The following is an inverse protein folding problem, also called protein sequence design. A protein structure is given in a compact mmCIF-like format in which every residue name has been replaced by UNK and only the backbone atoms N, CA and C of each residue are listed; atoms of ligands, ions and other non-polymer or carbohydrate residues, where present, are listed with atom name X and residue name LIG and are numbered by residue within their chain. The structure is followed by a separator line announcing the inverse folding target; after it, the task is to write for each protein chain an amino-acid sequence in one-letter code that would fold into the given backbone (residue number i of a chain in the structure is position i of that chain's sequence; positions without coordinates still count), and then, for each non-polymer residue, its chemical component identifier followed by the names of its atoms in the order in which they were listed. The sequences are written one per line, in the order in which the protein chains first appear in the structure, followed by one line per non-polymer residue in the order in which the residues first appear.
data_IF_599373672576
#
_entry.id   IF_599373672576
#
_cell.length_a   1.000
_cell.length_b   1.000
_cell.length_c   1.000
_cell.angle_alpha   90.00
_cell.angle_beta   90.00
_cell.angle_gamma   90.00
#
_symmetry.space_group_name_H-M   'P 1'
#
loop_
_entity.id
_entity.type
_entity.pdbx_description
1 polymer ?
#
# COMPACT_ATOMS: atom_id res chain seq x y z
N UNK A 1 -22.93 15.56 57.17
CA UNK A 1 -21.79 16.54 57.39
C UNK A 1 -20.35 15.68 57.93
N UNK A 2 -19.41 15.77 57.46
CA UNK A 2 -18.50 17.11 56.45
C UNK A 2 -18.03 16.38 55.08
N UNK A 3 -17.82 17.11 54.45
CA UNK A 3 -16.96 16.18 53.08
C UNK A 3 -15.80 16.98 53.22
N UNK A 4 -14.79 15.93 52.97
CA UNK A 4 -13.36 16.11 52.71
C UNK A 4 -13.48 17.03 51.73
N UNK A 5 -12.81 17.90 51.57
CA UNK A 5 -12.48 19.36 50.32
C UNK A 5 -11.01 19.23 50.52
N UNK A 6 -10.34 18.48 49.51
CA UNK A 6 -8.88 18.44 49.21
C UNK A 6 -8.79 19.13 48.18
N UNK A 7 -8.40 20.60 48.33
CA UNK A 7 -7.53 21.35 47.47
C UNK A 7 -6.68 20.97 46.56
N UNK A 8 -6.65 21.36 45.69
CA UNK A 8 -5.68 21.37 44.27
C UNK A 8 -4.43 22.45 44.24
N UNK A 9 -3.38 22.44 44.93
CA UNK A 9 -2.82 23.84 44.55
C UNK A 9 -1.46 22.87 43.31
N UNK A 10 -1.83 24.05 42.44
CA UNK A 10 -1.23 23.57 41.03
C UNK A 10 0.23 24.53 41.25
N UNK A 11 1.42 23.89 41.63
CA UNK A 11 2.36 24.19 41.23
C UNK A 11 3.16 24.33 39.99
N UNK A 12 3.15 25.36 39.55
CA UNK A 12 4.19 25.49 38.15
C UNK A 12 5.48 25.47 38.37
N UNK A 13 5.62 23.78 37.65
CA UNK A 13 7.30 24.33 37.71
C UNK A 13 7.88 24.32 35.86
N UNK A 14 8.66 25.65 35.88
CA UNK A 14 8.86 26.23 35.15
C UNK A 14 10.35 25.33 35.00
N UNK A 15 9.94 24.69 33.74
CA UNK A 15 11.45 24.06 32.98
C UNK A 15 12.31 25.51 32.17
N UNK A 16 13.66 25.33 32.67
CA UNK A 16 14.56 26.15 32.53
C UNK A 16 15.10 25.08 31.60
N UNK A 17 15.19 25.89 29.85
CA UNK A 17 15.50 25.16 28.91
C UNK A 17 16.82 25.69 28.82
N UNK A 18 18.09 25.09 29.42
CA UNK A 18 19.37 24.86 28.74
C UNK A 18 19.55 24.28 27.59
N UNK A 19 19.42 25.84 26.58
CA UNK A 19 19.88 25.39 25.59
C UNK A 19 21.29 25.33 25.33
N UNK A 20 21.77 24.02 24.88
CA UNK A 20 23.65 23.32 25.40
C UNK A 20 23.83 23.69 23.98
N UNK A 21 24.04 24.66 23.20
CA UNK A 21 24.35 24.68 21.99
C UNK A 21 25.96 24.73 21.86
N UNK A 22 26.25 22.90 21.83
CA UNK A 22 27.05 22.36 21.00
C UNK A 22 27.56 23.08 19.78
N UNK A 23 28.69 24.38 19.99
CA UNK A 23 28.87 24.88 18.86
C UNK A 23 30.14 24.11 17.96
N UNK A 24 29.65 23.41 17.15
CA UNK A 24 30.92 22.62 16.10
C UNK A 24 31.53 23.21 15.83
N UNK A 25 32.92 23.66 16.03
CA UNK A 25 33.58 24.93 15.66
C UNK A 25 33.57 24.99 14.40
N UNK A 26 33.22 26.03 13.61
CA UNK A 26 33.09 26.63 12.20
C UNK A 26 34.05 25.93 11.24
N UNK A 27 35.48 25.99 11.57
CA UNK A 27 36.32 25.55 11.05
C UNK A 27 36.81 23.97 10.64
N UNK A 28 35.83 23.32 11.68
CA UNK A 28 36.04 21.43 11.03
C UNK A 28 34.76 21.67 10.43
N UNK A 29 33.47 22.36 10.39
CA UNK A 29 32.55 22.11 9.28
C UNK A 29 32.98 22.46 8.04
N UNK A 30 33.95 23.52 7.68
CA UNK A 30 34.19 23.84 6.74
C UNK A 30 35.30 22.90 5.99
N UNK A 31 36.44 22.64 6.66
CA UNK A 31 36.90 21.33 6.73
C UNK A 31 36.41 20.38 6.22
N UNK A 32 35.45 19.87 7.16
CA UNK A 32 34.77 18.44 6.55
C UNK A 32 33.69 18.26 5.68
N UNK A 33 33.50 19.76 4.75
CA UNK A 33 32.96 19.87 3.33
C UNK A 33 34.10 19.99 2.15
N UNK A 34 35.22 20.85 2.53
CA UNK A 34 36.12 20.74 1.83
C UNK A 34 36.76 19.57 1.20
N UNK A 35 37.01 18.31 2.44
CA UNK A 35 37.31 17.34 1.93
C UNK A 35 36.24 16.46 1.30
N UNK A 36 34.80 16.32 1.81
CA UNK A 36 33.74 15.94 0.91
C UNK A 36 34.18 16.37 -0.55
N UNK A 37 34.09 17.49 -0.95
CA UNK A 37 34.08 18.10 -2.19
C UNK A 37 35.29 17.64 -3.26
N UNK A 38 36.35 17.65 -2.67
CA UNK A 38 37.87 16.72 -3.15
C UNK A 38 37.64 15.52 -3.62
N UNK A 39 37.21 14.65 -2.52
CA UNK A 39 36.87 13.29 -2.39
C UNK A 39 35.54 13.17 -3.76
N UNK A 40 34.44 13.67 -3.88
CA UNK A 40 33.67 13.89 -5.09
C UNK A 40 34.40 14.03 -6.30
N UNK A 41 35.09 14.87 -6.41
CA UNK A 41 35.41 15.24 -7.77
C UNK A 41 36.48 14.20 -7.94
N UNK A 42 37.17 13.95 -7.21
CA UNK A 42 38.12 12.33 -7.30
C UNK A 42 37.73 11.66 -8.07
N UNK A 43 36.49 11.12 -7.38
CA UNK A 43 35.66 10.38 -8.05
C UNK A 43 35.01 10.19 -9.32
N UNK A 44 34.44 11.94 -10.03
CA UNK A 44 34.14 12.05 -11.05
C UNK A 44 35.58 11.82 -12.08
N UNK A 45 36.59 12.41 -11.89
CA UNK A 45 37.96 12.10 -12.46
C UNK A 45 38.34 10.35 -12.99
N UNK A 46 38.08 10.25 -12.26
CA UNK A 46 38.25 8.56 -11.96
C UNK A 46 37.22 8.20 -12.64
N UNK A 47 35.74 8.22 -12.46
CA UNK A 47 34.87 7.97 -13.05
C UNK A 47 34.99 7.99 -14.82
N UNK A 48 35.17 9.42 -15.33
CA UNK A 48 35.73 9.60 -16.65
C UNK A 48 37.11 8.82 -17.08
N UNK A 49 37.80 8.20 -16.75
CA UNK A 49 39.25 7.69 -17.23
C UNK A 49 38.81 6.33 -17.77
N UNK A 50 37.83 6.24 -16.65
CA UNK A 50 37.59 4.21 -16.62
C UNK A 50 37.11 4.06 -18.29
N UNK A 51 37.25 2.74 -18.41
CA UNK A 51 36.30 2.63 -20.05
C UNK A 51 35.68 0.89 -19.78
N UNK A 52 36.03 0.26 -18.71
CA UNK A 52 35.30 -0.26 -18.36
C UNK A 52 34.45 -0.36 -17.69
N UNK A 53 32.68 -1.11 -17.86
CA UNK A 53 31.55 -0.43 -17.00
C UNK A 53 31.80 -1.46 -15.85
N UNK A 54 32.27 -2.95 -15.83
CA UNK A 54 32.70 -2.80 -13.79
C UNK A 54 33.02 -2.12 -13.04
N UNK A 55 34.44 -1.59 -13.57
CA UNK A 55 34.93 -0.75 -13.00
C UNK A 55 34.45 0.92 -12.64
N UNK A 56 33.48 1.51 -13.62
CA UNK A 56 32.67 2.14 -13.22
C UNK A 56 31.65 2.04 -12.36
N UNK A 57 30.99 0.69 -12.58
CA UNK A 57 29.58 0.96 -11.55
C UNK A 57 30.29 0.55 -10.29
N UNK A 58 31.37 0.09 -9.79
CA UNK A 58 31.92 -0.29 -8.74
C UNK A 58 32.44 1.30 -7.62
N UNK A 59 32.69 2.50 -8.74
CA UNK A 59 32.67 3.54 -8.16
C UNK A 59 31.55 4.13 -7.68
N UNK A 60 30.76 4.11 -8.57
CA UNK A 60 29.15 4.96 -8.20
C UNK A 60 28.61 4.51 -7.04
N UNK A 61 28.73 2.76 -6.52
CA UNK A 61 28.73 1.92 -5.72
C UNK A 61 29.00 2.69 -4.07
N UNK A 62 30.59 2.83 -3.82
CA UNK A 62 31.22 3.43 -3.27
C UNK A 62 31.26 4.83 -2.52
N UNK A 63 30.17 5.89 -3.70
CA UNK A 63 30.00 7.00 -3.33
C UNK A 63 28.93 7.61 -2.10
N UNK A 64 29.15 8.80 -1.28
CA UNK A 64 28.47 8.85 -0.20
C UNK A 64 26.93 8.75 -0.45
N UNK A 65 25.49 9.26 0.08
CA UNK A 65 24.69 9.20 0.20
C UNK A 65 24.59 11.10 -0.55
N UNK A 66 25.09 11.61 -0.92
CA UNK A 66 24.99 12.61 -1.54
C UNK A 66 24.14 14.25 -0.83
N UNK A 67 24.37 14.02 0.39
CA UNK A 67 23.41 14.77 1.08
C UNK A 67 23.65 15.95 1.51
N UNK A 68 24.72 16.50 0.85
CA UNK A 68 25.70 17.86 0.44
C UNK A 68 25.75 18.87 -0.34
N UNK A 69 25.03 17.60 -1.49
CA UNK A 69 24.63 18.57 -3.32
C UNK A 69 23.59 19.52 -2.95
N UNK A 70 23.56 20.23 -3.48
CA UNK A 70 22.43 21.24 -4.20
C UNK A 70 22.29 21.09 -5.81
N UNK A 71 20.57 21.62 -5.71
CA UNK A 71 20.11 21.71 -7.50
C UNK A 71 21.46 22.31 -8.16
N UNK A 72 21.83 23.42 -7.69
CA UNK A 72 22.77 24.58 -8.29
C UNK A 72 24.00 23.64 -8.66
N UNK A 73 24.63 22.98 -7.83
CA UNK A 73 25.69 22.05 -8.00
C UNK A 73 24.88 20.81 -9.10
N UNK A 74 24.27 20.71 -9.38
CA UNK A 74 23.64 19.80 -10.87
C UNK A 74 23.46 20.83 -12.16
N UNK A 75 23.05 22.13 -11.52
CA UNK A 75 22.97 22.98 -12.94
C UNK A 75 23.93 23.50 -13.30
N UNK A 76 25.10 23.29 -12.71
CA UNK A 76 26.32 23.49 -12.79
C UNK A 76 27.39 22.85 -13.96
N UNK A 77 27.01 21.17 -13.82
CA UNK A 77 27.83 20.16 -14.17
C UNK A 77 26.42 19.15 -14.33
N UNK A 78 25.43 19.63 -15.57
CA UNK A 78 24.10 18.10 -15.23
C UNK A 78 24.53 17.30 -15.85
N UNK A 79 26.33 17.23 -16.45
CA UNK A 79 26.64 15.55 -17.62
C UNK A 79 27.36 14.76 -16.44
N UNK A 80 27.74 15.53 -15.27
CA UNK A 80 28.28 14.10 -14.70
C UNK A 80 27.67 13.21 -13.57
N UNK A 81 27.87 12.32 -14.12
CA UNK A 81 27.22 11.13 -13.79
C UNK A 81 27.62 10.84 -12.62
N UNK A 82 28.71 11.00 -11.78
CA UNK A 82 29.06 10.68 -10.68
C UNK A 82 27.91 11.70 -9.25
N UNK A 83 28.21 12.82 -10.03
CA UNK A 83 27.56 14.02 -9.19
C UNK A 83 25.94 13.63 -9.32
N UNK A 84 25.25 13.35 -10.06
CA UNK A 84 23.72 13.08 -10.30
C UNK A 84 23.44 11.80 -9.49
N UNK A 85 24.60 10.96 -9.75
CA UNK A 85 24.15 9.66 -9.12
C UNK A 85 24.16 9.83 -7.30
N UNK A 86 24.50 10.37 -6.65
CA UNK A 86 24.79 11.03 -5.49
C UNK A 86 23.73 11.61 -5.36
N UNK A 87 23.44 12.85 -6.08
CA UNK A 87 22.37 13.28 -6.20
C UNK A 87 20.74 12.48 -6.26
N UNK A 88 20.79 12.10 -6.62
CA UNK A 88 19.65 10.97 -6.89
C UNK A 88 19.30 9.99 -5.22
N UNK A 89 20.55 9.48 -4.72
CA UNK A 89 20.70 9.25 -3.83
C UNK A 89 20.07 10.04 -2.65
N UNK A 90 20.60 11.12 -2.73
CA UNK A 90 20.24 12.17 -1.72
C UNK A 90 18.89 12.56 -1.81
N UNK A 91 18.00 12.60 -3.26
CA UNK A 91 16.57 12.96 -3.35
C UNK A 91 15.85 11.41 -2.61
N UNK A 92 16.28 10.43 -2.91
CA UNK A 92 15.55 9.11 -2.51
C UNK A 92 15.79 9.33 -1.17
N UNK A 93 16.68 9.28 -0.31
CA UNK A 93 17.08 9.59 1.62
C UNK A 93 15.78 10.67 1.66
N UNK A 94 15.10 11.75 0.59
CA UNK A 94 14.42 12.66 1.52
C UNK A 94 12.95 12.17 0.88
N UNK A 95 12.71 10.95 0.11
CA UNK A 95 11.55 11.08 -0.57
C UNK A 95 10.92 11.30 -1.42
N UNK A 96 12.09 12.08 -2.40
CA UNK A 96 11.56 12.84 -3.58
C UNK A 96 12.11 11.98 -4.64
N UNK A 97 11.10 10.70 -5.08
CA UNK A 97 11.02 10.23 -5.74
C UNK A 97 11.04 9.90 -7.24
N UNK A 98 10.27 10.92 -7.37
CA UNK A 98 10.12 11.49 -8.47
C UNK A 98 11.17 12.49 -9.49
N UNK A 99 12.11 12.95 -8.40
CA UNK A 99 13.24 13.68 -8.62
C UNK A 99 14.45 12.73 -8.70
N UNK A 100 13.95 12.05 -7.95
CA UNK A 100 15.33 10.74 -8.26
C UNK A 100 14.58 10.08 -9.51
N UNK A 101 14.22 9.61 -10.20
CA UNK A 101 13.73 9.22 -11.08
C UNK A 101 14.32 9.82 -12.65
N UNK A 102 14.13 11.13 -12.74
CA UNK A 102 14.23 12.34 -13.95
C UNK A 102 15.98 12.45 -13.71
N UNK A 103 16.90 11.90 -12.48
CA UNK A 103 17.80 12.48 -12.55
C UNK A 103 18.65 11.09 -12.77
N UNK A 104 17.97 9.84 -12.45
CA UNK A 104 18.68 8.74 -12.88
C UNK A 104 18.36 8.11 -14.49
N UNK A 105 17.62 8.51 -14.79
CA UNK A 105 17.12 8.66 -16.28
C UNK A 105 17.99 9.36 -16.90
N UNK A 106 18.58 10.66 -17.12
CA UNK A 106 19.17 11.77 -17.10
C UNK A 106 20.42 10.72 -17.49
N UNK A 107 21.04 10.05 -16.51
CA UNK A 107 22.65 9.59 -16.14
C UNK A 107 22.05 8.20 -17.50
N UNK A 108 21.13 7.64 -17.22
CA UNK A 108 21.59 6.66 -18.05
C UNK A 108 20.83 7.12 -19.78
N UNK A 109 21.07 8.30 -20.09
CA UNK A 109 20.77 8.41 -21.50
C UNK A 109 22.07 8.72 -21.63
N UNK A 110 23.33 9.47 -20.54
CA UNK A 110 24.68 9.44 -20.86
C UNK A 110 25.31 7.97 -21.04
N UNK A 111 24.88 7.16 -20.46
CA UNK A 111 25.10 5.77 -20.46
C UNK A 111 24.48 5.13 -19.51
N UNK A 112 24.06 4.16 -21.15
CA UNK A 112 22.86 3.24 -20.70
C UNK A 112 23.30 1.50 -20.28
N UNK A 113 24.76 1.47 -20.10
CA UNK A 113 25.15 0.42 -19.66
C UNK A 113 25.72 0.33 -18.37
N UNK A 114 25.31 0.86 -17.31
CA UNK A 114 25.61 1.19 -15.78
C UNK A 114 24.54 0.32 -15.25
N UNK A 115 24.68 -1.31 -14.65
CA UNK A 115 24.25 -1.68 -14.28
C UNK A 115 23.16 -1.28 -13.30
N UNK A 116 24.20 -0.52 -12.29
CA UNK A 116 23.73 0.01 -10.71
C UNK A 116 23.18 0.87 -11.10
N UNK A 117 23.21 1.80 -12.09
CA UNK A 117 22.19 2.96 -11.94
C UNK A 117 21.07 2.34 -12.80
N UNK A 118 21.08 1.49 -13.44
CA UNK A 118 19.50 1.12 -14.17
C UNK A 118 18.67 0.51 -13.02
N UNK A 119 19.73 -0.60 -11.82
CA UNK A 119 18.81 -1.14 -10.80
C UNK A 119 17.99 -0.16 -10.10
N UNK A 120 18.58 1.27 -9.39
CA UNK A 120 18.15 2.01 -9.02
C UNK A 120 16.73 2.67 -9.66
N UNK A 121 17.33 3.16 -10.69
CA UNK A 121 16.23 3.47 -11.89
C UNK A 121 14.93 2.40 -11.72
N UNK A 122 14.66 1.16 -12.20
CA UNK A 122 14.28 0.00 -12.25
C UNK A 122 13.19 0.38 -10.37
N UNK A 123 14.15 -0.19 -9.46
CA UNK A 123 13.46 0.04 -8.33
C UNK A 123 12.26 1.53 -7.66
N UNK A 124 12.89 2.58 -8.58
CA UNK A 124 12.65 4.30 -8.54
C UNK A 124 11.27 4.08 -8.97
N UNK A 125 11.20 3.54 -10.44
CA UNK A 125 9.81 3.03 -11.23
C UNK A 125 8.95 2.30 -10.73
N UNK A 126 9.28 1.33 -10.07
CA UNK A 126 8.63 0.42 -9.03
C UNK A 126 7.70 1.27 -7.87
N UNK A 127 8.62 2.02 -7.39
CA UNK A 127 8.26 2.53 -5.62
C UNK A 127 7.09 3.87 -6.26
N UNK A 128 6.99 4.25 -8.04
CA UNK A 128 6.29 5.22 -8.36
C UNK A 128 4.84 4.51 -8.86
N UNK A 129 4.76 2.93 -8.74
CA UNK A 129 4.01 2.35 -9.66
C UNK A 129 3.82 2.53 -11.19
N UNK A 130 4.76 2.76 -11.63
CA UNK A 130 5.45 2.31 -12.96
C UNK A 130 5.58 1.46 -13.45
N UNK A 131 4.83 0.27 -13.13
CA UNK A 131 5.09 -1.49 -12.96
C UNK A 131 5.62 -1.96 -14.42
N UNK A 132 5.44 -1.18 -15.72
CA UNK A 132 5.39 -1.74 -17.13
C UNK A 132 6.77 -0.94 -17.23
N UNK A 133 7.17 0.05 -17.15
CA UNK A 133 8.84 0.77 -17.42
C UNK A 133 9.37 -0.06 -16.01
N UNK A 134 9.22 -0.23 -15.37
CA UNK A 134 10.10 -0.82 -14.52
C UNK A 134 10.21 -2.42 -14.69
N UNK A 135 9.53 -3.02 -15.01
CA UNK A 135 9.66 -4.22 -15.49
C UNK A 135 10.30 -4.38 -16.73
N UNK A 136 10.03 -3.45 -17.34
CA UNK A 136 11.64 -3.27 -18.84
C UNK A 136 12.51 -2.97 -18.70
N UNK A 137 13.03 -2.30 -17.30
CA UNK A 137 14.56 -1.82 -16.73
C UNK A 137 14.93 -3.16 -16.52
N UNK A 138 14.11 -3.76 -15.63
CA UNK A 138 14.50 -5.15 -14.98
C UNK A 138 14.74 -6.15 -16.06
N UNK A 139 14.11 -6.50 -16.97
CA UNK A 139 14.55 -7.56 -18.41
C UNK A 139 15.54 -7.01 -18.83
N UNK A 140 16.22 -5.58 -18.96
CA UNK A 140 17.62 -5.30 -19.51
C UNK A 140 18.18 -5.57 -18.56
N UNK A 141 18.08 -5.40 -17.24
CA UNK A 141 19.38 -5.70 -16.22
C UNK A 141 19.47 -7.47 -16.37
N UNK A 142 18.59 -8.21 -16.76
CA UNK A 142 18.71 -9.88 -16.63
C UNK A 142 19.13 -10.27 -18.05
N UNK A 143 19.62 -9.13 -18.78
CA UNK A 143 20.32 -9.40 -20.21
C UNK A 143 21.88 -9.08 -19.90
N UNK A 144 22.19 -8.11 -18.55
CA UNK A 144 23.58 -8.00 -18.07
C UNK A 144 24.18 -8.82 -17.35
N UNK A 145 25.55 -8.41 -17.43
CA UNK A 145 26.74 -9.28 -16.64
C UNK A 145 26.25 -9.13 -15.05
N UNK A 146 25.47 -9.33 -14.17
CA UNK A 146 25.13 -9.12 -12.64
C UNK A 146 25.12 -10.59 -12.00
N UNK A 147 25.16 -10.27 -10.60
CA UNK A 147 25.41 -11.25 -9.75
C UNK A 147 24.54 -12.07 -9.12
N UNK A 148 24.28 -13.39 -9.17
CA UNK A 148 22.99 -14.46 -8.56
C UNK A 148 22.43 -13.73 -7.86
N UNK A 149 22.50 -13.02 -7.02
CA UNK A 149 22.04 -12.07 -5.86
C UNK A 149 21.07 -10.92 -6.61
N UNK A 150 21.97 -10.30 -7.08
CA UNK A 150 20.74 -9.36 -7.63
C UNK A 150 20.10 -9.62 -8.73
N UNK A 151 20.04 -10.93 -9.24
CA UNK A 151 19.23 -11.43 -10.10
C UNK A 151 17.96 -12.27 -9.62
N UNK A 152 18.42 -12.56 -8.39
CA UNK A 152 17.22 -12.80 -7.29
C UNK A 152 16.57 -12.27 -6.80
N UNK A 153 17.18 -11.18 -6.60
CA UNK A 153 15.79 -9.52 -6.32
C UNK A 153 15.70 -9.27 -7.00
N UNK A 154 15.97 -9.17 -8.91
CA UNK A 154 15.26 -8.61 -9.51
C UNK A 154 13.89 -9.40 -9.95
N UNK A 155 14.54 -10.88 -9.93
CA UNK A 155 13.25 -11.86 -10.21
C UNK A 155 12.05 -11.65 -9.27
N UNK A 156 11.97 -11.30 -7.89
CA UNK A 156 11.74 -10.78 -6.96
C UNK A 156 10.63 -9.99 -6.98
N UNK A 157 11.04 -8.53 -7.57
CA UNK A 157 10.40 -7.15 -8.28
C UNK A 157 9.73 -7.69 -9.18
N UNK A 158 9.97 -8.68 -10.67
CA UNK A 158 9.15 -9.38 -11.42
C UNK A 158 8.28 -9.59 -11.02
N UNK A 159 8.25 -11.00 -10.34
CA UNK A 159 6.93 -11.78 -9.71
C UNK A 159 5.95 -10.61 -8.64
N UNK A 160 6.46 -9.32 -7.86
CA UNK A 160 5.53 -8.84 -7.28
C UNK A 160 4.67 -7.95 -8.14
N UNK A 161 5.86 -7.65 -9.72
CA UNK A 161 4.77 -6.78 -10.75
C UNK A 161 3.83 -7.57 -11.19
N UNK A 162 4.28 -8.70 -11.77
CA UNK A 162 3.07 -9.40 -12.06
C UNK A 162 1.85 -10.03 -11.38
N UNK A 163 2.37 -10.03 -10.01
CA UNK A 163 0.86 -9.80 -9.40
C UNK A 163 0.20 -8.88 -8.94
N UNK A 164 0.24 -7.67 -9.40
CA UNK A 164 -0.05 -6.24 -9.02
C UNK A 164 -0.18 -5.72 -10.50
N UNK A 165 -0.09 -6.73 -11.47
CA UNK A 165 -0.37 -6.20 -12.95
C UNK A 165 -1.34 -7.74 -13.21
N UNK A 166 -1.70 -8.22 -11.99
CA UNK A 166 -2.95 -9.01 -12.69
C UNK A 166 -4.15 -8.60 -12.45
N UNK A 167 -5.20 -8.15 -13.33
CA UNK A 167 -5.97 -7.66 -13.97
C UNK A 167 -7.26 -8.24 -13.43
N UNK A 168 -7.33 -9.85 -13.37
CA UNK A 168 -8.32 -10.37 -12.77
C UNK A 168 -7.84 -10.79 -10.87
N UNK A 169 -9.10 -10.37 -9.74
CA UNK A 169 -9.08 -10.51 -8.63
C UNK A 169 -10.19 -11.11 -8.33
N UNK A 170 -9.74 -12.12 -7.60
CA UNK A 170 -10.64 -12.88 -6.82
C UNK A 170 -10.98 -13.13 -5.16
N UNK A 171 -12.41 -13.53 -4.54
CA UNK A 171 -12.44 -13.49 -3.59
C UNK A 171 -13.33 -14.15 -3.15
N UNK A 172 -13.17 -15.13 -1.58
CA UNK A 172 -13.96 -15.83 -1.89
C UNK A 172 -14.40 -15.71 0.10
N UNK A 173 -15.55 -15.10 0.72
CA UNK A 173 -16.27 -15.29 1.52
C UNK A 173 -16.79 -16.26 2.14
N UNK A 174 -16.79 -17.04 3.30
CA UNK A 174 -17.77 -18.29 4.19
C UNK A 174 -18.20 -17.68 5.32
N UNK A 175 -19.09 -18.30 5.95
CA UNK A 175 -19.57 -17.09 6.72
C UNK A 175 -20.40 -18.65 7.38
N UNK A 176 -20.40 -19.18 8.87
CA UNK A 176 -21.27 -20.41 9.23
C UNK A 176 -21.51 -19.82 10.61
N UNK A 177 -22.68 -19.93 11.08
CA UNK A 177 -22.78 -19.34 12.26
C UNK A 177 -24.25 -19.93 13.01
N UNK A 178 -24.37 -20.29 14.19
CA UNK A 178 -25.63 -20.43 14.39
C UNK A 178 -26.68 -19.19 15.41
N UNK A 179 -28.02 -19.04 15.45
CA UNK A 179 -29.13 -18.51 16.16
C UNK A 179 -29.48 -18.98 17.29
N UNK A 180 -29.91 -18.14 18.27
CA UNK A 180 -31.22 -18.87 19.32
C UNK A 180 -32.10 -18.06 19.76
N UNK A 181 -33.02 -17.92 19.43
CA UNK A 181 -34.72 -17.06 19.30
C UNK A 181 -35.08 -17.67 20.17
N UNK A 182 -35.38 -16.91 21.16
CA UNK A 182 -36.70 -17.55 22.65
C UNK A 182 -37.89 -17.30 21.86
N UNK A 183 -38.11 -16.79 20.85
CA UNK A 183 -40.09 -16.46 20.59
C UNK A 183 -39.40 -16.12 19.35
N UNK A 184 -39.02 -17.30 17.95
CA UNK A 184 -38.71 -17.46 16.41
C UNK A 184 -40.45 -17.38 15.71
N UNK A 185 -41.16 -17.78 16.28
CA UNK A 185 -42.58 -17.58 15.70
C UNK A 185 -43.45 -16.40 16.10
N UNK A 186 -42.12 -15.69 16.86
CA UNK A 186 -43.10 -14.47 16.99
C UNK A 186 -44.33 -13.91 17.71
N UNK A 187 -44.75 -15.26 18.74
CA UNK A 187 -46.14 -15.00 19.27
C UNK A 187 -45.90 -14.04 20.67
N UNK A 188 -47.62 -13.44 20.76
CA UNK A 188 -47.35 -12.59 22.04
C UNK A 188 -47.55 -12.97 23.42
N UNK A 189 -46.39 -12.04 24.21
CA UNK A 189 -45.94 -12.57 25.27
C UNK A 189 -47.09 -12.84 26.04
N UNK A 190 -48.27 -12.02 25.96
CA UNK A 190 -49.56 -12.01 27.17
C UNK A 190 -50.05 -13.31 26.82
N UNK A 191 -50.14 -13.84 25.64
CA UNK A 191 -50.70 -15.21 24.83
C UNK A 191 -52.09 -14.48 24.90
N UNK A 192 -52.55 -13.78 24.18
CA UNK A 192 -53.62 -13.19 23.62
C UNK A 192 -53.89 -12.51 22.12
N UNK A 193 -54.56 -13.31 21.64
CA UNK A 193 -54.65 -13.20 20.09
C UNK A 193 -56.56 -12.61 19.99
N UNK A 194 -56.10 -11.63 18.39
CA UNK A 194 -57.70 -11.00 18.02
C UNK A 194 -57.95 -12.41 17.78
N UNK A 195 -59.14 -12.95 17.59
CA UNK A 195 -59.92 -14.06 16.62
C UNK A 195 -61.15 -12.42 16.32
N UNK A 196 -61.56 -12.23 15.56
CA UNK A 196 -62.38 -11.23 14.84
C UNK A 196 -62.81 -10.33 15.38
N UNK A 197 -61.17 -9.86 15.91
CA UNK A 197 -61.40 -8.37 16.52
C UNK A 197 -61.44 -8.57 18.22
N UNK A 198 -62.03 -9.81 18.61
CA UNK A 198 -62.25 -10.37 19.58
C UNK A 198 -60.82 -10.61 20.75
N UNK A 199 -60.37 -10.11 21.55
CA UNK A 199 -59.41 -10.66 22.52
C UNK A 199 -59.58 -12.05 23.28
N UNK A 200 -59.07 -12.84 22.63
CA UNK A 200 -58.90 -14.66 22.96
C UNK A 200 -57.90 -15.04 23.57
N UNK A 201 -57.50 -15.65 24.79
CA UNK A 201 -56.44 -16.39 24.86
C UNK A 201 -55.50 -17.66 24.12
N UNK A 202 -54.88 -17.52 23.63
CA UNK A 202 -54.20 -18.73 22.64
C UNK A 202 -54.03 -19.99 23.50
N UNK A 203 -55.02 -21.37 22.85
CA UNK A 203 -55.21 -22.56 23.58
C UNK A 203 -54.24 -23.32 22.43
N UNK A 204 -53.89 -23.07 21.60
CA UNK A 204 -52.87 -23.64 20.41
C UNK A 204 -51.52 -23.88 21.20
N UNK A 205 -50.84 -25.00 21.47
CA UNK A 205 -49.42 -25.02 21.78
C UNK A 205 -48.95 -24.34 20.66
N UNK A 206 -48.82 -24.37 19.84
CA UNK A 206 -48.00 -23.68 18.26
C UNK A 206 -47.91 -22.30 18.10
N UNK A 207 -49.26 -21.97 18.57
CA UNK A 207 -48.89 -20.61 18.62
C UNK A 207 -49.15 -19.44 19.89
N UNK A 208 -47.93 -20.07 21.03
CA UNK A 208 -47.38 -19.99 22.14
C UNK A 208 -46.11 -19.78 21.37
N UNK A 209 -45.12 -18.55 22.03
CA UNK A 209 -44.07 -18.57 21.98
C UNK A 209 -43.01 -19.39 22.21
N UNK A 210 -42.39 -20.26 20.92
CA UNK A 210 -42.07 -21.14 20.73
C UNK A 210 -40.24 -20.47 20.42
N UNK A 211 -38.78 -21.13 20.89
CA UNK A 211 -37.47 -21.43 21.14
C UNK A 211 -37.08 -21.67 19.97
N UNK A 212 -36.45 -21.45 19.02
CA UNK A 212 -35.96 -22.23 18.00
C UNK A 212 -34.26 -21.86 17.99
N UNK A 213 -33.31 -22.80 17.65
CA UNK A 213 -32.15 -22.76 17.50
C UNK A 213 -31.90 -22.98 15.69
N UNK A 214 -31.41 -22.29 15.27
CA UNK A 214 -31.39 -22.02 13.66
C UNK A 214 -29.53 -21.91 13.09
N UNK A 215 -29.14 -22.94 12.49
CA UNK A 215 -27.76 -22.91 11.59
C UNK A 215 -27.91 -22.05 10.33
N UNK A 216 -26.76 -21.43 10.38
CA UNK A 216 -26.77 -19.84 9.39
C UNK A 216 -25.59 -20.32 8.43
N UNK A 217 -25.50 -19.86 7.18
CA UNK A 217 -24.56 -20.42 6.31
C UNK A 217 -24.41 -18.90 4.95
N UNK A 218 -23.60 -18.61 5.06
CA UNK A 218 -23.55 -17.25 3.72
C UNK A 218 -22.53 -18.05 3.51
N UNK A 219 -21.90 -18.16 1.62
CA UNK A 219 -21.30 -17.90 0.79
C UNK A 219 -21.20 -16.89 -0.39
N UNK A 220 -19.91 -16.22 -0.43
CA UNK A 220 -19.24 -14.68 -1.22
C UNK A 220 -18.73 -14.96 -2.01
N UNK A 221 -18.64 -15.43 -3.64
CA UNK A 221 -17.65 -15.33 -4.41
C UNK A 221 -17.88 -13.83 -5.45
N UNK A 222 -16.92 -13.10 -5.55
CA UNK A 222 -16.52 -11.64 -6.02
C UNK A 222 -15.73 -11.90 -7.24
N UNK A 223 -15.80 -11.85 -8.23
CA UNK A 223 -14.80 -11.94 -9.54
C UNK A 223 -14.95 -10.26 -9.52
N UNK A 224 -13.68 -10.04 -10.51
CA UNK A 224 -13.30 -8.78 -10.94
C UNK A 224 -12.02 -8.74 -11.62
N UNK A 225 -12.13 -7.91 -13.39
CA UNK A 225 -11.50 -7.83 -13.87
C UNK A 225 -11.30 -5.88 -14.81
N UNK A 226 -9.63 -5.91 -14.52
CA UNK A 226 -9.21 -4.54 -14.94
C UNK A 226 -9.07 -4.60 -16.22
N UNK A 227 -9.70 -3.75 -17.37
CA UNK A 227 -9.94 -3.23 -18.46
C UNK A 227 -8.77 -3.04 -19.08
N UNK A 228 -8.11 -2.62 -18.11
CA UNK A 228 -6.22 -1.95 -18.39
C UNK A 228 -6.41 -0.53 -19.32
N UNK A 229 -7.15 0.29 -18.64
CA UNK A 229 -7.37 1.63 -19.32
C UNK A 229 -6.42 2.38 -17.78
N UNK A 230 -6.34 3.56 -18.68
CA UNK A 230 -5.17 4.15 -17.44
C UNK A 230 -5.96 4.76 -15.97
N UNK A 231 -7.34 5.13 -16.28
CA UNK A 231 -8.61 5.29 -15.41
C UNK A 231 -8.69 4.27 -14.58
N UNK A 232 -8.26 2.77 -14.99
CA UNK A 232 -8.50 1.56 -14.08
C UNK A 232 -10.09 1.40 -14.35
N UNK A 233 -10.88 1.48 -15.75
CA UNK A 233 -12.04 1.26 -15.52
C UNK A 233 -12.31 -0.73 -15.62
N UNK A 234 -12.87 -1.11 -14.44
CA UNK A 234 -12.89 -2.98 -14.26
C UNK A 234 -14.55 -3.47 -14.61
N UNK A 235 -14.48 -4.28 -14.58
CA UNK A 235 -16.12 -5.20 -14.75
C UNK A 235 -16.18 -6.53 -13.68
N UNK A 236 -16.94 -6.23 -13.16
CA UNK A 236 -16.95 -7.57 -12.13
C UNK A 236 -18.37 -8.30 -11.65
N UNK A 237 -18.29 -9.27 -11.33
CA UNK A 237 -19.48 -9.91 -11.20
C UNK A 237 -19.29 -10.59 -9.35
N UNK A 238 -20.68 -10.35 -8.97
CA UNK A 238 -20.44 -11.44 -7.45
C UNK A 238 -21.67 -12.35 -7.72
N UNK A 239 -21.66 -13.16 -6.75
CA UNK A 239 -22.49 -14.05 -5.93
C UNK A 239 -22.64 -14.45 -4.60
N UNK A 240 -23.51 -14.21 -4.12
CA UNK A 240 -24.52 -14.44 -2.47
C UNK A 240 -25.29 -15.90 -2.63
N UNK A 241 -24.71 -16.67 -1.82
CA UNK A 241 -25.79 -17.59 -1.21
C UNK A 241 -25.96 -17.48 0.07
N UNK A 242 -26.95 -17.21 0.93
CA UNK A 242 -27.36 -17.57 2.22
C UNK A 242 -28.66 -18.34 2.54
N UNK A 243 -28.33 -19.26 3.76
CA UNK A 243 -29.16 -19.77 4.30
C UNK A 243 -29.76 -20.46 5.59
N UNK A 244 -30.57 -20.37 6.25
CA UNK A 244 -31.13 -20.34 7.87
C UNK A 244 -31.97 -21.42 7.45
N UNK A 245 -31.53 -22.76 8.11
CA UNK A 245 -32.17 -23.96 8.30
C UNK A 245 -32.71 -23.75 10.05
N UNK A 246 -33.96 -23.80 10.31
CA UNK A 246 -34.41 -24.31 11.42
C UNK A 246 -34.60 -25.43 12.07
N UNK A 247 -34.47 -25.61 13.89
CA UNK A 247 -34.25 -26.93 14.07
C UNK A 247 -35.45 -27.49 14.53
N UNK A 248 -36.28 -26.77 14.75
CA UNK A 248 -37.95 -26.64 15.63
C UNK A 248 -38.93 -26.32 14.45
N UNK A 249 -38.60 -25.25 13.67
CA UNK A 249 -39.23 -24.03 12.91
C UNK A 249 -39.37 -24.25 10.99
N UNK A 250 -39.14 -25.83 10.69
CA UNK A 250 -38.61 -25.71 9.20
C UNK A 250 -39.23 -24.70 8.50
N UNK A 251 -40.94 -24.53 8.50
CA UNK A 251 -40.83 -23.33 7.79
C UNK A 251 -41.26 -21.93 8.18
N UNK A 252 -39.93 -21.33 8.71
CA UNK A 252 -39.14 -20.14 8.82
C UNK A 252 -37.78 -20.78 8.32
N UNK A 253 -37.58 -21.67 7.51
CA UNK A 253 -36.50 -22.05 6.72
C UNK A 253 -36.29 -21.01 5.78
N UNK A 254 -35.34 -20.26 5.54
CA UNK A 254 -35.04 -19.01 4.83
C UNK A 254 -33.85 -19.71 3.16
N UNK A 255 -33.41 -19.73 2.57
CA UNK A 255 -32.86 -19.71 1.22
C UNK A 255 -32.92 -18.58 0.77
N UNK A 256 -31.87 -17.65 0.44
CA UNK A 256 -31.82 -16.58 -0.72
C UNK A 256 -30.26 -17.07 -1.47
N UNK A 257 -30.05 -16.30 -2.88
CA UNK A 257 -29.52 -16.17 -3.67
C UNK A 257 -29.60 -15.27 -4.79
N UNK A 258 -28.14 -14.32 -4.79
CA UNK A 258 -28.38 -13.28 -5.42
C UNK A 258 -27.00 -12.89 -6.56
N UNK A 259 -27.33 -12.39 -7.85
CA UNK A 259 -25.83 -12.18 -8.52
C UNK A 259 -26.11 -10.98 -8.64
N UNK A 260 -24.97 -10.46 -8.73
CA UNK A 260 -24.57 -8.88 -9.00
C UNK A 260 -23.49 -8.43 -10.28
N UNK A 261 -23.53 -7.81 -11.23
CA UNK A 261 -22.85 -8.06 -12.59
C UNK A 261 -22.94 -6.32 -12.55
N UNK A 262 -21.77 -5.43 -13.14
CA UNK A 262 -21.56 -4.52 -13.18
C UNK A 262 -20.10 -4.15 -13.84
N UNK A 263 -20.02 -2.86 -13.73
CA UNK A 263 -18.65 -2.26 -14.33
C UNK A 263 -18.59 -0.80 -13.37
N UNK A 264 -17.07 -0.36 -13.26
CA UNK A 264 -16.70 0.80 -12.74
C UNK A 264 -16.24 0.93 -13.93
N UNK A 265 -16.98 2.85 -14.28
CA UNK A 265 -16.04 3.60 -14.71
C UNK A 265 -15.85 4.58 -13.64
N UNK A 266 -14.36 4.96 -14.61
CA UNK A 266 -13.53 6.27 -13.42
C UNK A 266 -13.51 7.41 -14.36
N UNK A 267 -13.94 8.40 -14.15
CA UNK A 267 -13.05 9.69 -14.58
C UNK A 267 -12.23 9.57 -14.03
N UNK A 268 -11.25 11.28 -14.16
CA UNK A 268 -10.18 11.60 -12.59
C UNK A 268 -11.18 12.42 -11.25
N UNK A 269 -11.95 12.87 -11.77
CA UNK A 269 -13.08 13.13 -10.33
C UNK A 269 -14.04 13.08 -10.33
N UNK A 270 -14.35 11.72 -10.52
CA UNK A 270 -15.89 10.71 -10.78
C UNK A 270 -16.07 9.14 -10.99
N UNK A 271 -16.91 8.61 -10.67
CA UNK A 271 -17.02 7.29 -10.14
C UNK A 271 -18.35 6.88 -10.67
N UNK A 272 -18.34 5.86 -11.53
CA UNK A 272 -19.92 5.16 -11.74
C UNK A 272 -19.70 4.09 -11.80
N UNK A 273 -20.59 3.48 -10.75
CA UNK A 273 -20.78 1.85 -10.43
C UNK A 273 -22.18 1.67 -10.93
N UNK A 274 -22.66 1.20 -12.31
CA UNK A 274 -24.26 0.24 -13.14
C UNK A 274 -23.77 -1.24 -13.07
N UNK A 275 -25.42 -1.32 -11.95
CA UNK A 275 -25.46 -2.73 -11.24
C UNK A 275 -26.88 -3.02 -11.87
N UNK A 276 -26.04 -4.77 -12.49
CA UNK A 276 -27.44 -5.08 -13.22
C UNK A 276 -27.95 -5.96 -11.98
#
# INVERSE_FOLDING_TARGET
MNIARWQYVTALATAVLVSLSIGIPKVQAQQSIDVRTDEARQFSEDFERLTDVTARANILMRTDDGGDITYADILANPDDIVLNFRWAKAQLARGEVRGASATLERILVLDPDLAPVRLYYAIVLYRLDSLDEARSQFDRLLQMNISPEVERNIRQYISEIERRRKRLSQSLTMTLGSQIDSNRNAAPNDKIQLLTGTPTAITSSADKPNNDIAYVGALRYDVSYDLGYQEGHEVFASVTGYGSDQVQLDALDIGSFSVDLGARIRGGYWMLTPTL
#
